data_IF_747580796011
#
_entry.id   IF_747580796011
#
_cell.length_a   1.000
_cell.length_b   1.000
_cell.length_c   1.000
_cell.angle_alpha   90.00
_cell.angle_beta   90.00
_cell.angle_gamma   90.00
#
_symmetry.space_group_name_H-M   'P 1'
#
loop_
_entity.id
_entity.type
_entity.pdbx_description
1 polymer ?
#
# COMPACT_ATOMS: atom_id res chain seq x y z
N UNK A 1 -32.91 11.67 19.95
CA UNK A 1 -32.77 10.41 19.89
C UNK A 1 -33.89 10.77 18.53
N UNK A 2 -33.94 10.26 17.39
CA UNK A 2 -34.84 9.66 16.74
C UNK A 2 -34.43 7.87 16.17
N UNK A 3 -35.33 7.30 16.48
CA UNK A 3 -35.25 5.67 16.34
C UNK A 3 -35.01 6.10 14.52
N UNK A 4 -34.75 4.89 14.12
CA UNK A 4 -34.92 4.67 12.35
C UNK A 4 -35.46 3.83 12.53
N UNK A 5 -36.75 3.67 12.22
CA UNK A 5 -37.51 2.44 11.67
C UNK A 5 -36.23 1.48 10.92
N UNK A 6 -36.43 0.19 11.52
CA UNK A 6 -36.00 -0.74 10.45
C UNK A 6 -36.50 -0.58 9.60
N UNK A 7 -36.61 -0.32 8.39
CA UNK A 7 -37.38 -0.97 7.34
C UNK A 7 -36.71 -2.24 6.99
N UNK A 8 -37.10 -3.57 7.07
CA UNK A 8 -36.95 -4.85 6.62
C UNK A 8 -37.65 -4.61 5.05
N UNK A 9 -36.94 -4.08 4.56
CA UNK A 9 -37.12 -3.78 3.16
C UNK A 9 -36.15 -5.21 2.70
N UNK A 10 -37.15 -5.83 2.94
CA UNK A 10 -36.48 -7.23 1.94
C UNK A 10 -36.04 -6.81 0.21
N UNK A 11 -34.55 -6.49 0.29
CA UNK A 11 -34.04 -6.18 -1.04
C UNK A 11 -34.70 -6.93 -2.29
N UNK A 12 -35.62 -7.29 -3.05
CA UNK A 12 -36.28 -7.74 -4.18
C UNK A 12 -35.20 -8.38 -4.94
N UNK A 13 -34.21 -7.49 -5.24
CA UNK A 13 -33.84 -7.45 -6.55
C UNK A 13 -32.50 -8.21 -5.88
N UNK A 14 -32.24 -8.20 -5.11
CA UNK A 14 -30.61 -8.85 -4.02
C UNK A 14 -31.41 -10.24 -4.09
N UNK A 15 -32.90 -10.56 -3.57
CA UNK A 15 -33.32 -12.05 -3.66
C UNK A 15 -33.78 -12.57 -4.95
N UNK A 16 -34.36 -11.94 -6.01
CA UNK A 16 -34.54 -12.87 -7.26
C UNK A 16 -32.87 -13.00 -7.54
N UNK A 17 -31.59 -12.31 -7.80
CA UNK A 17 -30.47 -12.17 -7.99
C UNK A 17 -30.33 -13.49 -7.61
N UNK A 18 -30.08 -14.09 -6.44
CA UNK A 18 -29.67 -15.14 -5.39
C UNK A 18 -30.50 -16.21 -6.00
N UNK A 19 -32.11 -16.24 -6.16
CA UNK A 19 -32.91 -17.01 -6.72
C UNK A 19 -32.13 -17.61 -8.30
N UNK A 20 -32.52 -16.34 -9.07
CA UNK A 20 -31.67 -16.52 -10.40
C UNK A 20 -30.38 -17.50 -10.13
N UNK A 21 -29.42 -16.75 -9.51
CA UNK A 21 -28.58 -17.46 -9.79
C UNK A 21 -28.19 -19.47 -9.27
N UNK A 22 -29.14 -19.44 -8.55
CA UNK A 22 -29.01 -20.88 -8.28
C UNK A 22 -29.93 -21.50 -9.71
N UNK A 23 -31.21 -20.91 -10.22
CA UNK A 23 -31.90 -21.36 -11.02
C UNK A 23 -31.67 -21.72 -12.00
N UNK A 24 -30.80 -20.45 -12.30
CA UNK A 24 -30.12 -20.18 -13.67
C UNK A 24 -28.91 -21.31 -14.39
N UNK A 25 -28.59 -21.68 -13.02
CA UNK A 25 -27.89 -22.90 -13.75
C UNK A 25 -28.70 -24.42 -13.82
N UNK A 26 -28.34 -23.83 -15.60
CA UNK A 26 -29.76 -25.42 -15.97
C UNK A 26 -28.91 -26.70 -15.18
N UNK A 27 -29.84 -27.42 -14.07
CA UNK A 27 -29.42 -28.65 -13.65
C UNK A 27 -29.89 -29.37 -15.01
N UNK A 28 -29.77 -30.53 -15.51
CA UNK A 28 -29.62 -31.20 -16.52
C UNK A 28 -31.03 -32.59 -15.57
N UNK A 29 -32.18 -32.41 -15.63
CA UNK A 29 -33.05 -32.73 -15.36
C UNK A 29 -33.19 -34.26 -16.25
N UNK A 30 -33.25 -35.28 -15.27
CA UNK A 30 -33.29 -36.51 -16.00
C UNK A 30 -34.47 -36.62 -16.65
N UNK A 31 -34.88 -36.96 -18.08
CA UNK A 31 -35.52 -36.75 -19.38
C UNK A 31 -36.04 -38.19 -18.66
N UNK A 32 -37.62 -37.91 -17.92
CA UNK A 32 -38.35 -39.33 -17.75
C UNK A 32 -39.47 -39.13 -19.13
N UNK A 33 -38.96 -40.36 -19.57
CA UNK A 33 -39.71 -40.90 -20.88
C UNK A 33 -41.40 -41.03 -20.71
N UNK A 34 -42.30 -40.03 -21.43
CA UNK A 34 -43.48 -39.67 -21.27
C UNK A 34 -43.94 -40.91 -21.92
N UNK A 35 -45.55 -41.19 -20.77
CA UNK A 35 -45.70 -42.74 -20.64
C UNK A 35 -46.58 -42.95 -22.11
N UNK A 36 -46.88 -41.95 -22.68
CA UNK A 36 -47.85 -41.89 -23.96
C UNK A 36 -46.62 -42.92 -25.04
N UNK A 37 -45.66 -42.59 -24.83
CA UNK A 37 -44.65 -42.95 -25.90
C UNK A 37 -44.31 -44.72 -25.58
N UNK A 38 -44.33 -45.19 -24.11
CA UNK A 38 -44.57 -46.96 -24.28
C UNK A 38 -45.64 -47.31 -24.32
N UNK A 39 -46.86 -46.66 -24.24
CA UNK A 39 -47.96 -47.49 -24.84
C UNK A 39 -47.59 -47.33 -26.35
N UNK A 40 -47.50 -46.94 -27.18
CA UNK A 40 -47.66 -46.60 -28.34
C UNK A 40 -46.10 -47.98 -29.02
N UNK A 41 -45.94 -47.80 -27.94
CA UNK A 41 -44.62 -49.38 -28.48
C UNK A 41 -43.43 -48.94 -28.95
N UNK A 42 -42.98 -48.03 -29.09
CA UNK A 42 -41.87 -46.96 -29.84
C UNK A 42 -40.52 -47.07 -29.08
N UNK A 43 -39.55 -48.11 -30.24
CA UNK A 43 -38.32 -48.82 -29.21
C UNK A 43 -37.27 -47.26 -29.16
N UNK A 44 -37.21 -47.01 -27.87
CA UNK A 44 -36.88 -46.34 -26.99
C UNK A 44 -35.16 -46.79 -26.84
N UNK A 45 -34.10 -45.91 -27.36
CA UNK A 45 -33.00 -46.18 -27.81
C UNK A 45 -32.25 -45.05 -26.15
N UNK A 46 -31.46 -45.98 -25.52
CA UNK A 46 -30.79 -44.81 -24.60
C UNK A 46 -29.79 -43.94 -25.72
N UNK A 47 -29.49 -42.81 -25.17
CA UNK A 47 -28.43 -41.98 -26.51
C UNK A 47 -26.92 -42.31 -26.25
N UNK A 48 -26.58 -43.35 -24.81
CA UNK A 48 -25.27 -43.94 -24.78
C UNK A 48 -25.10 -44.83 -26.02
N UNK A 49 -26.10 -45.94 -26.40
CA UNK A 49 -25.90 -46.74 -27.37
C UNK A 49 -25.41 -46.27 -28.56
N UNK A 50 -26.21 -44.53 -28.91
CA UNK A 50 -26.20 -44.54 -30.47
C UNK A 50 -25.07 -43.46 -30.83
N UNK A 51 -24.69 -43.07 -29.24
CA UNK A 51 -23.52 -42.18 -29.61
C UNK A 51 -22.22 -42.79 -29.55
N UNK A 52 -21.36 -42.63 -30.44
CA UNK A 52 -20.00 -43.78 -31.07
C UNK A 52 -18.76 -43.44 -29.95
N UNK A 53 -18.44 -44.16 -29.48
CA UNK A 53 -17.67 -44.65 -27.69
C UNK A 53 -17.34 -43.50 -27.41
N UNK A 54 -17.78 -43.37 -26.35
CA UNK A 54 -17.35 -42.04 -25.10
C UNK A 54 -15.35 -42.42 -24.88
N UNK A 55 -14.66 -41.62 -25.73
CA UNK A 55 -13.15 -41.51 -25.30
C UNK A 55 -12.98 -41.51 -24.11
N UNK A 56 -12.91 -42.32 -23.13
CA UNK A 56 -12.35 -42.02 -21.87
C UNK A 56 -11.56 -41.26 -21.18
N UNK A 57 -11.26 -40.12 -21.61
CA UNK A 57 -9.79 -39.59 -21.51
C UNK A 57 -9.44 -40.01 -20.29
N UNK A 58 -8.16 -40.03 -20.03
CA UNK A 58 -7.68 -40.69 -18.82
C UNK A 58 -7.96 -39.65 -17.97
N UNK A 59 -8.29 -39.75 -16.80
CA UNK A 59 -8.40 -38.50 -15.51
C UNK A 59 -7.29 -37.95 -15.72
N UNK A 60 -7.06 -36.73 -15.97
CA UNK A 60 -5.79 -35.62 -15.74
C UNK A 60 -5.65 -35.42 -14.31
N UNK A 61 -4.48 -35.37 -13.48
CA UNK A 61 -4.25 -35.13 -12.42
C UNK A 61 -3.94 -33.74 -12.29
N UNK A 62 -4.85 -33.18 -12.07
CA UNK A 62 -5.06 -31.55 -11.83
C UNK A 62 -5.52 -31.16 -10.68
N UNK A 63 -4.09 -30.77 -9.96
CA UNK A 63 -3.46 -30.57 -8.89
C UNK A 63 -4.61 -29.59 -8.55
N UNK A 64 -5.72 -30.02 -7.88
CA UNK A 64 -6.81 -29.50 -7.08
C UNK A 64 -6.04 -28.79 -5.92
N UNK A 65 -6.44 -27.35 -5.98
CA UNK A 65 -6.26 -26.90 -4.43
C UNK A 65 -7.07 -27.04 -3.45
N UNK A 66 -6.23 -27.46 -2.38
CA UNK A 66 -6.69 -28.05 -1.36
C UNK A 66 -8.39 -27.22 -0.97
N UNK A 67 -9.78 -28.37 -0.75
CA UNK A 67 -10.79 -27.41 -0.53
C UNK A 67 -10.77 -27.01 1.08
N UNK A 68 -11.05 -25.45 0.74
CA UNK A 68 -10.91 -25.04 2.79
C UNK A 68 -11.71 -25.82 3.27
N UNK A 69 -11.21 -26.33 4.31
CA UNK A 69 -11.60 -27.29 5.53
C UNK A 69 -13.08 -26.43 6.08
N UNK A 70 -14.29 -27.04 6.03
CA UNK A 70 -15.77 -26.55 7.02
C UNK A 70 -15.14 -25.96 8.49
N UNK A 71 -15.63 -24.52 8.94
CA UNK A 71 -15.09 -23.95 10.30
C UNK A 71 -15.69 -25.18 11.05
N UNK A 72 -14.81 -25.93 11.92
CA UNK A 72 -15.47 -26.14 13.20
C UNK A 72 -15.62 -25.63 13.72
N UNK A 73 -17.40 -25.64 14.68
CA UNK A 73 -17.53 -25.63 15.57
C UNK A 73 -16.78 -25.18 16.89
N UNK A 74 -16.21 -26.40 17.37
CA UNK A 74 -14.99 -26.36 18.67
C UNK A 74 -13.90 -26.00 18.27
N UNK A 75 -12.89 -25.23 16.78
CA UNK A 75 -11.91 -24.69 16.90
C UNK A 75 -12.10 -23.35 17.18
N UNK A 76 -11.21 -22.41 18.28
CA UNK A 76 -10.73 -21.17 18.11
C UNK A 76 -10.03 -20.83 17.49
N UNK A 77 -10.07 -20.90 16.09
CA UNK A 77 -9.38 -20.32 14.71
C UNK A 77 -8.85 -19.10 14.92
N UNK A 78 -7.56 -18.58 15.48
CA UNK A 78 -6.44 -17.70 15.19
C UNK A 78 -6.52 -17.06 13.70
N UNK A 79 -6.82 -15.92 13.44
CA UNK A 79 -6.89 -15.36 12.19
C UNK A 79 -5.71 -14.37 12.29
N UNK A 80 -4.84 -14.14 11.12
CA UNK A 80 -4.09 -13.37 10.97
C UNK A 80 -4.99 -12.16 9.92
N UNK A 81 -4.60 -11.08 10.20
CA UNK A 81 -4.90 -9.92 9.55
C UNK A 81 -4.20 -9.32 8.39
N UNK A 82 -4.50 -9.30 7.18
CA UNK A 82 -3.42 -8.74 6.31
C UNK A 82 -3.82 -7.40 5.88
N UNK A 83 -2.30 -6.36 5.89
CA UNK A 83 -2.66 -5.46 5.13
C UNK A 83 -1.71 -5.42 4.09
N UNK A 84 -2.23 -5.35 2.69
CA UNK A 84 -0.85 -4.88 1.83
C UNK A 84 -1.27 -3.86 1.09
N UNK A 85 -0.47 -3.33 0.17
CA UNK A 85 -0.21 -1.88 -0.74
C UNK A 85 -1.49 -1.64 -1.55
N UNK A 86 -2.59 -2.54 -1.79
CA UNK A 86 -3.92 -2.06 -2.02
C UNK A 86 -4.93 -2.40 -0.76
N UNK A 87 -5.13 -2.62 0.05
CA UNK A 87 -5.69 -2.02 1.23
C UNK A 87 -6.21 -1.07 1.51
N UNK A 88 -7.64 -0.26 1.02
CA UNK A 88 -7.92 1.07 1.73
C UNK A 88 -8.77 1.03 2.93
N UNK A 89 -8.19 1.62 3.87
CA UNK A 89 -8.33 1.79 4.96
C UNK A 89 -9.61 2.79 4.89
N UNK A 90 -11.09 2.67 6.26
CA UNK A 90 -12.16 3.26 6.28
C UNK A 90 -11.65 4.30 6.96
N UNK A 91 -10.82 4.15 7.79
CA UNK A 91 -10.85 5.42 9.20
C UNK A 91 -9.47 6.24 8.88
N UNK A 92 -9.03 6.42 7.66
CA UNK A 92 -7.77 6.49 7.17
C UNK A 92 -6.63 6.41 7.80
N UNK A 93 -5.46 7.37 8.16
CA UNK A 93 -4.77 7.65 8.76
C UNK A 93 -4.74 6.83 10.46
N UNK A 94 -5.80 7.44 10.72
CA UNK A 94 -6.34 7.30 12.53
C UNK A 94 -6.57 5.85 12.61
N UNK A 95 -6.59 4.33 11.61
CA UNK A 95 -6.87 3.21 11.78
C UNK A 95 -5.63 2.85 11.58
N UNK A 96 -4.31 2.77 11.19
CA UNK A 96 -2.44 2.89 10.38
C UNK A 96 -2.47 3.11 12.19
N UNK A 97 -2.46 4.43 12.53
CA UNK A 97 -1.96 5.20 14.00
C UNK A 97 -2.40 4.22 14.70
N UNK A 98 -3.46 3.53 15.32
CA UNK A 98 -3.99 2.90 16.61
C UNK A 98 -3.63 1.30 16.10
N UNK A 99 -3.54 1.01 15.06
CA UNK A 99 -2.45 -0.22 14.41
C UNK A 99 -0.85 -0.55 14.89
N UNK A 100 -0.45 0.65 14.76
CA UNK A 100 1.14 0.47 15.05
C UNK A 100 1.53 1.45 16.32
N UNK A 101 0.54 1.67 17.49
CA UNK A 101 0.81 2.41 18.32
C UNK A 101 1.90 3.62 18.21
N UNK A 102 1.14 4.74 17.20
CA UNK A 102 1.56 5.98 16.67
C UNK A 102 1.46 7.26 17.00
N UNK A 103 2.07 8.19 17.33
CA UNK A 103 1.70 9.11 17.66
C UNK A 103 1.96 10.22 16.55
N UNK A 104 0.58 11.12 15.70
CA UNK A 104 0.95 12.02 14.66
C UNK A 104 1.03 13.68 14.96
N UNK A 105 2.50 13.74 14.18
CA UNK A 105 2.62 15.74 14.54
C UNK A 105 3.13 15.90 13.32
N UNK A 106 2.08 17.34 13.03
CA UNK A 106 2.58 18.07 11.97
C UNK A 106 3.70 18.96 11.31
N UNK A 107 4.11 18.61 10.49
CA UNK A 107 5.15 19.75 9.54
C UNK A 107 6.36 18.73 9.69
N UNK A 108 7.71 18.79 8.97
CA UNK A 108 8.97 17.70 9.05
C UNK A 108 9.59 18.39 10.18
N UNK A 109 10.51 17.64 10.83
CA UNK A 109 11.21 18.10 11.76
C UNK A 109 12.33 19.02 11.36
N UNK A 110 12.70 19.75 12.15
CA UNK A 110 13.48 21.39 12.37
C UNK A 110 14.49 20.86 11.52
N UNK A 111 15.58 19.55 12.00
CA UNK A 111 16.76 19.40 11.26
C UNK A 111 16.46 19.15 9.62
N UNK A 112 15.15 18.74 9.29
CA UNK A 112 15.34 18.68 7.75
C UNK A 112 15.01 19.71 6.91
N UNK A 113 13.80 20.46 8.02
CA UNK A 113 13.32 22.02 7.39
C UNK A 113 14.40 23.23 6.97
N UNK A 114 15.13 22.95 8.05
CA UNK A 114 17.08 23.39 7.68
C UNK A 114 17.98 23.13 6.51
N UNK A 115 17.50 21.79 5.77
CA UNK A 115 18.14 21.48 4.60
C UNK A 115 17.40 21.57 3.16
N UNK A 116 16.19 22.33 3.35
CA UNK A 116 15.71 22.73 2.39
C UNK A 116 16.15 23.76 1.98
N UNK A 117 16.55 23.45 0.83
CA UNK A 117 16.83 25.04 -0.44
C UNK A 117 18.62 24.49 -0.29
N UNK A 118 19.39 23.81 0.98
CA UNK A 118 20.95 23.91 0.71
C UNK A 118 21.67 23.61 -0.48
N UNK A 119 21.37 22.35 -1.21
CA UNK A 119 21.63 22.23 -2.20
C UNK A 119 20.49 22.59 -3.14
N UNK A 120 21.21 23.00 -4.49
CA UNK A 120 20.19 23.09 -5.59
C UNK A 120 20.73 22.19 -7.06
N UNK A 121 20.28 22.08 -8.08
CA UNK A 121 20.96 21.60 -9.37
C UNK A 121 20.66 22.72 -10.40
N UNK A 122 22.25 22.82 -11.07
CA UNK A 122 21.53 24.01 -12.02
C UNK A 122 20.09 23.77 -12.63
N UNK A 123 19.40 24.74 -12.94
CA UNK A 123 18.26 24.75 -14.04
C UNK A 123 17.66 23.84 -13.43
N UNK A 124 17.16 23.24 -11.83
CA UNK A 124 16.75 22.38 -11.28
C UNK A 124 15.00 22.16 -11.92
N UNK A 125 14.13 23.36 -11.73
CA UNK A 125 13.08 23.58 -12.23
C UNK A 125 12.46 22.75 -13.78
N UNK A 126 13.43 23.56 -14.60
CA UNK A 126 13.29 22.74 -16.11
C UNK A 126 13.77 21.64 -16.05
N UNK A 127 14.48 20.74 -15.24
CA UNK A 127 14.59 19.69 -15.50
C UNK A 127 13.74 18.86 -14.76
N UNK A 128 13.02 19.22 -13.60
CA UNK A 128 11.77 18.31 -13.03
C UNK A 128 10.73 18.98 -14.15
N UNK A 129 10.26 19.89 -14.72
CA UNK A 129 9.30 19.54 -15.42
C UNK A 129 9.55 18.90 -16.79
N UNK A 130 11.30 18.98 -17.55
CA UNK A 130 11.14 17.90 -18.31
C UNK A 130 11.10 16.55 -18.11
N UNK A 131 11.44 16.23 -17.22
CA UNK A 131 11.54 14.98 -16.32
C UNK A 131 9.74 14.42 -16.35
N UNK A 132 8.91 15.40 -16.18
CA UNK A 132 7.52 15.34 -15.68
C UNK A 132 6.91 14.97 -17.38
N UNK A 133 7.15 16.00 -18.36
CA UNK A 133 7.01 15.41 -19.92
C UNK A 133 7.39 14.28 -20.23
N UNK A 134 8.78 13.67 -19.89
CA UNK A 134 9.40 12.65 -20.56
C UNK A 134 8.74 11.61 -19.75
N UNK A 135 8.32 11.48 -18.19
CA UNK A 135 7.25 10.36 -17.77
C UNK A 135 6.12 10.44 -18.60
N UNK A 136 5.23 11.36 -19.25
CA UNK A 136 3.77 11.21 -18.98
C UNK A 136 3.05 11.48 -20.62
N UNK A 137 3.96 12.45 -21.31
CA UNK A 137 3.33 12.65 -22.82
C UNK A 137 4.85 12.22 -23.61
N UNK A 138 5.85 12.36 -23.39
CA UNK A 138 7.30 11.79 -24.98
C UNK A 138 7.06 10.47 -24.20
N UNK A 139 6.98 9.65 -23.92
CA UNK A 139 6.81 8.05 -23.60
C UNK A 139 5.44 7.74 -24.58
N UNK A 140 6.63 7.18 -25.63
CA UNK A 140 5.73 6.83 -27.14
C UNK A 140 4.54 5.02 -26.59
N UNK A 141 3.92 5.20 -25.23
CA UNK A 141 3.70 3.44 -24.99
C UNK A 141 1.97 4.14 -25.68
N UNK A 142 1.85 3.17 -26.45
CA UNK A 142 -0.24 3.40 -26.99
C UNK A 142 -0.65 1.95 -26.53
N UNK A 143 -0.68 2.03 -24.78
CA UNK A 143 -2.08 1.07 -24.06
C UNK A 143 -3.16 2.06 -23.76
N UNK A 144 -4.09 1.06 -24.24
CA UNK A 144 -5.41 0.99 -24.25
C UNK A 144 -5.70 1.57 -22.61
N UNK A 145 -5.84 2.89 -22.66
CA UNK A 145 -6.04 3.45 -21.13
C UNK A 145 -7.99 3.12 -20.33
N UNK A 146 -7.91 2.98 -18.94
CA UNK A 146 -8.97 2.59 -18.76
C UNK A 146 -10.33 4.01 -18.75
N UNK A 147 -11.51 3.38 -18.76
CA UNK A 147 -12.64 4.29 -19.16
C UNK A 147 -12.67 5.26 -18.32
N UNK A 148 -12.35 6.85 -18.67
CA UNK A 148 -12.92 8.18 -17.65
C UNK A 148 -14.02 7.82 -17.23
N UNK A 149 -14.69 8.34 -16.42
CA UNK A 149 -15.50 8.25 -15.67
C UNK A 149 -15.81 9.43 -14.98
N UNK A 150 -16.76 10.50 -15.25
CA UNK A 150 -17.52 11.45 -14.69
C UNK A 150 -18.44 11.24 -13.70
N UNK A 151 -17.62 11.49 -12.89
CA UNK A 151 -18.44 11.34 -11.23
C UNK A 151 -20.14 12.35 -11.24
N UNK A 152 -20.07 13.52 -12.51
CA UNK A 152 -21.49 13.95 -12.44
C UNK A 152 -22.34 13.39 -13.43
N UNK A 153 -21.17 12.74 -14.14
CA UNK A 153 -22.27 12.00 -15.46
C UNK A 153 -22.08 10.46 -15.41
N UNK A 154 -22.51 9.51 -14.61
CA UNK A 154 -22.17 8.18 -14.39
C UNK A 154 -22.63 7.54 -15.88
N UNK A 155 -23.86 8.08 -16.71
CA UNK A 155 -24.26 7.49 -17.77
C UNK A 155 -23.26 8.10 -18.82
N UNK A 156 -22.40 8.65 -18.95
CA UNK A 156 -22.00 9.06 -19.92
C UNK A 156 -20.83 8.31 -19.96
N UNK A 157 -20.59 7.15 -21.66
CA UNK A 157 -19.75 6.01 -22.00
C UNK A 157 -18.24 7.46 -22.60
N UNK A 158 -17.59 7.72 -22.36
CA UNK A 158 -16.36 8.16 -22.33
C UNK A 158 -15.76 7.31 -23.58
N UNK A 159 -14.86 7.70 -24.75
CA UNK A 159 -14.38 6.62 -25.40
C UNK A 159 -12.79 6.75 -24.92
N UNK A 160 -12.39 5.46 -25.04
CA UNK A 160 -11.07 4.95 -24.52
C UNK A 160 -10.20 5.90 -25.19
N UNK A 161 -9.23 6.45 -24.30
CA UNK A 161 -7.72 6.61 -25.15
C UNK A 161 -6.96 5.88 -24.74
N UNK A 162 -5.26 5.94 -25.79
CA UNK A 162 -4.56 5.37 -25.71
C UNK A 162 -3.38 6.10 -25.45
N UNK A 163 -2.36 5.59 -24.45
CA UNK A 163 -1.56 6.43 -24.10
C UNK A 163 -0.56 5.74 -23.05
N UNK A 164 0.39 5.90 -21.61
CA UNK A 164 1.00 5.70 -21.46
C UNK A 164 0.48 4.75 -20.05
N UNK A 165 0.42 3.48 -19.80
CA UNK A 165 -0.09 3.25 -18.17
C UNK A 165 0.49 4.23 -16.79
N UNK A 166 -0.55 4.09 -16.38
CA UNK A 166 -0.60 4.74 -14.71
C UNK A 166 0.53 4.44 -13.89
N UNK A 167 1.03 3.23 -13.74
CA UNK A 167 1.84 2.78 -13.27
C UNK A 167 2.94 3.18 -13.66
N UNK A 168 3.19 3.13 -15.28
CA UNK A 168 4.76 3.10 -15.93
C UNK A 168 4.99 4.86 -15.57
N UNK A 169 3.77 5.98 -15.25
CA UNK A 169 4.10 6.73 -15.46
C UNK A 169 4.54 7.12 -14.28
N UNK A 170 3.83 6.96 -12.79
CA UNK A 170 4.77 6.98 -12.06
C UNK A 170 6.05 6.45 -11.65
N UNK A 171 6.18 5.32 -11.87
CA UNK A 171 7.63 5.11 -11.30
C UNK A 171 9.03 5.50 -12.52
N UNK A 172 8.42 5.97 -14.05
CA UNK A 172 9.14 6.82 -14.77
C UNK A 172 9.88 7.73 -14.19
N UNK A 173 8.03 8.37 -13.08
CA UNK A 173 8.74 9.68 -12.89
C UNK A 173 9.32 9.96 -11.68
N UNK A 174 9.40 8.42 -10.69
CA UNK A 174 9.92 8.76 -9.64
C UNK A 174 11.61 8.55 -10.42
N UNK A 175 11.65 7.41 -11.10
CA UNK A 175 13.24 7.18 -11.32
C UNK A 175 14.25 8.41 -11.79
N UNK A 176 13.69 9.38 -12.55
CA UNK A 176 13.89 10.91 -13.21
C UNK A 176 14.32 11.49 -11.65
N UNK A 177 13.29 11.62 -10.96
CA UNK A 177 13.09 12.20 -9.68
C UNK A 177 14.61 11.95 -9.12
N UNK A 178 14.74 10.23 -8.42
CA UNK A 178 15.72 10.29 -7.77
C UNK A 178 17.41 10.52 -8.79
N UNK A 179 17.05 10.17 -10.33
CA UNK A 179 18.45 10.02 -10.39
C UNK A 179 18.79 12.15 -10.68
N UNK A 180 17.36 12.60 -10.88
CA UNK A 180 18.13 14.17 -10.28
C UNK A 180 18.66 14.60 -8.91
N UNK A 181 18.08 14.01 -7.87
CA UNK A 181 18.91 13.44 -6.41
C UNK A 181 19.98 13.25 -6.29
N UNK A 182 20.13 12.18 -7.48
CA UNK A 182 21.47 11.40 -7.69
C UNK A 182 22.77 12.85 -8.09
N UNK A 183 22.30 13.37 -8.71
CA UNK A 183 23.10 14.10 -9.97
C UNK A 183 23.35 15.33 -8.32
N UNK A 184 22.49 15.71 -7.64
CA UNK A 184 22.69 16.70 -6.50
C UNK A 184 23.69 16.57 -5.85
N UNK A 185 23.33 15.64 -5.00
CA UNK A 185 24.36 14.60 -4.00
C UNK A 185 25.60 14.16 -4.59
N UNK A 186 26.23 14.08 -5.90
CA UNK A 186 27.63 13.91 -6.47
C UNK A 186 28.39 14.37 -5.86
N UNK A 187 28.46 15.47 -5.46
CA UNK A 187 29.20 16.21 -4.64
C UNK A 187 30.27 15.93 -3.28
N UNK A 188 29.04 14.74 -2.77
CA UNK A 188 29.10 14.45 -1.51
C UNK A 188 30.14 13.00 -1.69
N UNK A 189 30.91 12.54 -0.99
CA UNK A 189 31.85 11.52 -1.21
C UNK A 189 31.26 10.38 -0.24
N UNK A 190 30.65 10.78 0.54
CA UNK A 190 29.86 9.91 1.30
C UNK A 190 28.54 9.16 0.55
N UNK A 191 27.78 9.85 -0.38
CA UNK A 191 26.96 9.06 -1.54
C UNK A 191 27.15 7.78 -1.83
N UNK A 192 28.98 7.16 -1.85
CA UNK A 192 28.66 6.00 -2.37
C UNK A 192 28.78 5.32 -1.58
N UNK A 193 28.31 5.82 0.08
CA UNK A 193 27.82 4.63 1.06
C UNK A 193 26.54 4.41 1.12
N UNK A 194 25.56 4.67 0.11
CA UNK A 194 24.09 4.51 -0.05
C UNK A 194 24.28 3.42 -1.42
N UNK A 195 22.83 2.53 -1.13
CA UNK A 195 22.32 1.63 -2.40
C UNK A 195 20.90 1.57 -2.52
N UNK A 196 20.52 1.72 -3.72
CA UNK A 196 19.36 1.64 -3.98
C UNK A 196 18.79 0.15 -4.41
N UNK A 197 17.78 -0.09 -3.86
CA UNK A 197 16.70 -1.30 -4.01
C UNK A 197 15.63 -0.83 -4.79
N UNK A 198 15.68 -1.69 -5.24
CA UNK A 198 14.17 -1.45 -6.32
C UNK A 198 13.35 -2.71 -6.12
N UNK A 199 12.10 -2.55 -5.72
CA UNK A 199 10.99 -3.15 -5.92
C UNK A 199 11.28 -4.07 -4.26
N UNK A 200 11.42 -3.19 -2.97
CA UNK A 200 11.95 -4.01 -1.82
C UNK A 200 10.49 -3.89 -1.49
N UNK A 201 10.31 -5.13 -0.54
CA UNK A 201 9.10 -5.95 -0.20
C UNK A 201 8.98 -6.34 1.20
N UNK A 202 8.13 -5.69 2.24
CA UNK A 202 8.67 -5.76 3.44
C UNK A 202 7.31 -6.88 4.20
N UNK A 203 6.91 -8.47 4.94
CA UNK A 203 6.39 -8.85 5.50
C UNK A 203 7.22 -8.98 6.70
N UNK A 204 5.89 -8.12 7.41
CA UNK A 204 6.31 -8.20 8.87
C UNK A 204 4.73 -8.66 9.85
N UNK A 205 5.12 -10.13 10.98
CA UNK A 205 3.46 -10.13 12.15
C UNK A 205 3.61 -9.45 13.15
N UNK A 206 2.91 -8.64 13.37
CA UNK A 206 3.16 -8.33 14.95
C UNK A 206 1.65 -8.90 15.94
N UNK A 207 1.88 -8.71 17.18
CA UNK A 207 0.59 -9.12 17.63
C UNK A 207 0.08 -8.03 18.17
N UNK A 208 -1.31 -7.30 17.91
CA UNK A 208 -1.80 -6.05 18.66
C UNK A 208 -3.03 -6.35 19.27
N UNK A 209 -3.38 -6.35 20.51
CA UNK A 209 -4.66 -6.34 20.98
C UNK A 209 -5.25 -7.82 20.99
N UNK A 210 -4.46 -8.86 20.87
CA UNK A 210 -4.81 -10.38 21.35
C UNK A 210 -4.85 -11.14 19.77
N UNK A 211 -4.92 -10.00 18.83
CA UNK A 211 -5.10 -10.12 17.26
C UNK A 211 -3.25 -10.28 16.55
N UNK A 212 -3.35 -10.99 15.39
CA UNK A 212 -2.02 -11.20 14.40
C UNK A 212 -1.94 -10.44 13.43
N UNK A 213 -1.42 -8.92 13.37
CA UNK A 213 -1.49 -7.95 11.91
C UNK A 213 -0.32 -8.61 11.44
N UNK A 214 -0.47 -8.75 9.91
CA UNK A 214 1.24 -9.12 8.92
C UNK A 214 0.53 -7.76 8.08
N UNK A 215 1.74 -6.91 8.41
CA UNK A 215 2.01 -6.08 7.48
C UNK A 215 2.46 -6.63 5.78
N UNK A 216 2.58 -6.54 4.93
CA UNK A 216 2.73 -6.50 3.76
C UNK A 216 3.14 -5.49 2.89
N UNK A 217 3.92 -4.78 2.88
CA UNK A 217 4.34 -3.45 2.45
C UNK A 217 5.43 -3.52 1.13
N UNK A 218 4.89 -3.02 0.19
CA UNK A 218 5.76 -2.99 -1.15
C UNK A 218 6.59 -1.44 -0.65
N UNK A 219 7.49 -1.48 -1.72
CA UNK A 219 8.42 -0.16 -1.42
C UNK A 219 9.05 -0.08 -2.83
N UNK A 220 8.66 0.76 -3.69
CA UNK A 220 9.42 1.00 -5.17
C UNK A 220 10.81 1.32 -5.38
N UNK A 221 11.22 1.93 -4.52
CA UNK A 221 12.87 3.07 -4.38
C UNK A 221 12.98 2.40 -2.74
N UNK A 222 14.19 1.77 -2.01
CA UNK A 222 14.58 1.51 -0.82
C UNK A 222 16.20 2.37 -0.84
N UNK A 223 16.57 3.27 0.04
CA UNK A 223 17.62 4.18 -0.18
C UNK A 223 18.05 3.31 0.83
N UNK A 224 19.14 2.71 1.23
CA UNK A 224 20.05 2.39 2.28
C UNK A 224 20.86 3.05 2.40
N UNK A 225 21.93 2.94 3.58
CA UNK A 225 23.20 3.67 3.90
C UNK A 225 23.93 2.44 4.84
N UNK A 226 25.09 3.28 4.70
CA UNK A 226 26.33 2.74 6.05
C UNK A 226 25.96 3.18 7.55
N UNK A 227 25.31 4.37 7.66
CA UNK A 227 25.57 4.68 9.19
C UNK A 227 23.69 5.39 8.96
N UNK A 228 23.09 4.78 10.50
CA UNK A 228 21.45 4.77 10.96
C UNK A 228 21.33 6.40 10.87
N UNK A 229 20.41 6.96 10.30
CA UNK A 229 19.58 8.35 10.59
C UNK A 229 19.84 8.70 12.17
N UNK A 230 19.81 10.17 12.54
CA UNK A 230 20.36 10.41 13.68
C UNK A 230 18.59 10.25 14.26
N UNK A 231 18.33 10.60 15.45
CA UNK A 231 17.05 10.86 16.06
C UNK A 231 16.35 11.88 15.74
N UNK A 232 14.35 11.91 15.76
CA UNK A 232 14.04 13.30 15.37
C UNK A 232 13.80 13.76 16.50
N UNK A 233 13.28 12.85 17.16
CA UNK A 233 12.96 13.43 18.54
C UNK A 233 13.96 12.96 19.84
N UNK A 234 13.72 13.85 20.98
CA UNK A 234 14.78 13.44 21.63
C UNK A 234 14.22 12.86 22.82
N UNK A 235 15.46 12.51 23.77
CA UNK A 235 14.50 11.27 25.08
C UNK A 235 13.70 11.52 25.75
N UNK A 236 13.73 12.99 26.06
CA UNK A 236 12.37 13.57 26.99
C UNK A 236 11.36 13.85 25.85
N UNK A 237 11.29 13.87 24.68
CA UNK A 237 10.00 13.96 24.14
C UNK A 237 9.38 12.33 23.62
N UNK A 238 10.00 11.41 24.15
CA UNK A 238 9.71 10.43 23.56
C UNK A 238 9.25 9.50 25.00
N UNK A 239 9.98 10.48 25.98
CA UNK A 239 9.37 9.92 27.75
C UNK A 239 7.73 10.81 27.80
N UNK A 240 7.59 11.76 26.93
CA UNK A 240 6.55 12.70 27.28
C UNK A 240 5.43 11.93 26.65
N UNK A 241 5.33 10.77 25.56
CA UNK A 241 4.88 10.52 24.74
C UNK A 241 3.70 9.40 25.18
N UNK A 242 4.34 8.79 26.51
CA UNK A 242 3.83 7.86 27.78
C UNK A 242 2.09 8.65 28.09
N UNK A 243 2.04 9.96 28.09
CA UNK A 243 0.68 10.59 28.81
C UNK A 243 0.22 11.35 27.32
N UNK A 244 0.41 11.45 26.44
CA UNK A 244 -0.46 10.95 25.18
C UNK A 244 -1.45 10.05 24.59
N UNK A 245 -2.67 10.15 24.52
CA UNK A 245 -3.72 9.04 23.49
C UNK A 245 -3.12 8.70 22.39
N UNK A 246 -2.94 7.58 21.96
CA UNK A 246 -3.16 6.97 20.86
C UNK A 246 -4.76 7.35 20.05
N UNK A 247 -4.77 7.33 18.83
CA UNK A 247 -5.63 8.00 18.07
C UNK A 247 -6.70 7.21 18.34
N UNK A 248 -8.23 7.16 18.87
CA UNK A 248 -9.13 6.53 19.40
C UNK A 248 -10.17 6.64 17.93
N UNK A 249 -10.10 5.45 17.38
CA UNK A 249 -11.26 5.15 16.27
C UNK A 249 -12.46 4.04 16.59
N UNK A 250 -12.92 4.19 18.18
CA UNK A 250 -14.04 3.55 19.11
C UNK A 250 -15.35 4.15 17.97
N UNK A 251 -16.32 3.91 17.53
CA UNK A 251 -16.55 1.78 17.76
C UNK A 251 -16.05 0.75 16.67
N UNK A 252 -15.07 1.70 15.33
CA UNK A 252 -14.43 1.04 14.75
C UNK A 252 -13.37 0.14 15.41
N UNK A 253 -12.79 -1.34 14.44
CA UNK A 253 -12.11 -1.91 14.95
C UNK A 253 -10.99 -1.57 14.07
N UNK A 254 -9.63 -1.41 14.73
CA UNK A 254 -8.74 -1.47 13.55
C UNK A 254 -8.28 -2.60 12.47
N UNK A 255 -8.62 -3.40 12.79
CA UNK A 255 -8.56 -4.30 11.93
C UNK A 255 -9.97 -4.85 10.88
N UNK A 256 -10.88 -3.60 10.40
CA UNK A 256 -12.04 -3.80 10.04
C UNK A 256 -11.59 -4.26 8.34
N UNK A 257 -11.11 -3.20 8.00
CA UNK A 257 -10.90 -3.36 6.48
C UNK A 257 -9.57 -4.18 5.77
N UNK A 258 -8.79 -5.12 7.21
CA UNK A 258 -7.42 -6.05 6.37
C UNK A 258 -7.99 -7.53 6.57
N UNK A 259 -7.24 -8.32 5.41
CA UNK A 259 -7.45 -9.04 4.77
C UNK A 259 -7.87 -10.19 5.93
N UNK A 260 -8.77 -11.11 6.10
CA UNK A 260 -8.68 -11.99 7.19
C UNK A 260 -7.97 -13.74 6.61
N UNK A 261 -6.93 -13.96 7.06
CA UNK A 261 -6.39 -15.31 6.68
C UNK A 261 -6.60 -15.87 7.85
N UNK A 262 -6.94 -17.26 7.63
CA UNK A 262 -6.94 -18.49 8.68
C UNK A 262 -5.47 -18.67 8.75
N UNK A 263 -4.64 -19.10 7.57
CA UNK A 263 -3.54 -19.62 7.54
C UNK A 263 -2.27 -18.28 7.93
N UNK A 264 -1.03 -18.51 8.39
CA UNK A 264 -0.17 -17.68 8.31
C UNK A 264 0.32 -18.00 6.95
N UNK A 265 0.53 -15.78 6.82
CA UNK A 265 0.81 -15.84 5.56
C UNK A 265 2.36 -15.73 5.40
N UNK A 266 2.74 -16.36 4.22
CA UNK A 266 4.61 -16.71 3.70
C UNK A 266 4.63 -15.76 3.85
N UNK A 267 5.99 -16.05 4.61
CA UNK A 267 6.97 -14.88 4.94
C UNK A 267 7.77 -15.10 3.90
N UNK A 268 8.34 -13.68 3.02
CA UNK A 268 9.08 -12.87 2.35
C UNK A 268 9.84 -12.97 3.04
N UNK A 269 11.59 -13.80 3.00
CA UNK A 269 12.53 -13.33 3.73
C UNK A 269 13.37 -11.56 2.79
N UNK A 270 12.76 -10.98 3.40
CA UNK A 270 13.65 -9.80 2.70
C UNK A 270 14.96 -10.22 2.63
N UNK A 271 16.01 -9.51 1.31
CA UNK A 271 17.13 -9.63 1.37
C UNK A 271 18.18 -9.59 2.72
N UNK A 272 18.94 -9.74 3.28
CA UNK A 272 19.52 -9.57 4.45
C UNK A 272 20.70 -8.55 3.80
N UNK A 273 19.94 -6.86 3.95
CA UNK A 273 21.22 -5.65 3.99
C UNK A 273 22.37 -5.54 4.80
N UNK A 274 23.27 -6.92 4.77
CA UNK A 274 24.55 -6.58 5.64
C UNK A 274 25.32 -5.21 6.01
N UNK A 275 25.54 -5.38 7.03
CA UNK A 275 25.67 -3.64 7.99
C UNK A 275 25.12 -2.43 6.92
N UNK A 276 23.72 -2.30 6.49
CA UNK A 276 23.34 -1.49 5.87
C UNK A 276 21.90 -0.86 6.64
N UNK A 277 21.50 0.50 7.17
CA UNK A 277 20.86 1.20 7.58
C UNK A 277 19.89 1.35 6.52
N UNK A 278 18.25 1.55 6.53
CA UNK A 278 17.17 2.10 6.11
C UNK A 278 16.85 3.86 6.32
N UNK A 279 17.54 4.45 5.10
CA UNK A 279 17.46 6.05 4.99
C UNK A 279 15.78 5.94 4.13
N UNK A 280 16.13 6.11 3.42
CA UNK A 280 14.55 6.77 2.89
C UNK A 280 13.59 5.40 1.98
N UNK A 281 12.38 5.62 2.21
CA UNK A 281 11.20 4.92 1.73
C UNK A 281 11.12 5.84 0.54
N UNK A 282 10.20 5.08 -0.85
CA UNK A 282 9.79 5.79 -1.67
C UNK A 282 8.71 4.94 -2.14
N UNK A 283 7.40 5.33 -1.31
CA UNK A 283 6.31 4.33 -1.84
C UNK A 283 5.12 5.06 -2.51
N UNK A 284 4.99 4.36 -3.79
CA UNK A 284 4.20 4.81 -4.70
C UNK A 284 2.70 4.23 -5.07
N UNK A 285 1.38 5.13 -5.05
CA UNK A 285 0.41 4.88 -5.42
C UNK A 285 0.38 4.54 -7.42
N UNK A 286 0.60 3.73 -7.71
CA UNK A 286 0.34 2.83 -8.96
C UNK A 286 -1.20 2.92 -9.47
N UNK A 287 -2.27 2.53 -8.79
CA UNK A 287 -3.26 2.21 -8.81
C UNK A 287 -3.87 3.56 -9.69
N UNK A 288 -5.29 2.97 -10.65
CA UNK A 288 -5.59 4.08 -11.24
C UNK A 288 -7.21 4.63 -10.72
N UNK A 289 -7.43 4.00 -9.58
CA UNK A 289 -8.35 4.27 -8.68
C UNK A 289 -7.81 5.34 -7.97
N UNK A 290 -9.23 6.25 -7.37
CA UNK A 290 -9.02 7.34 -6.66
C UNK A 290 -9.20 6.66 -4.73
N UNK A 291 -7.84 7.33 -4.65
CA UNK A 291 -7.80 6.99 -3.34
C UNK A 291 -7.65 8.43 -2.93
N UNK A 292 -8.27 8.38 -1.58
CA UNK A 292 -8.20 9.76 -0.54
C UNK A 292 -6.60 9.97 -0.38
N UNK A 293 -6.22 11.03 -0.14
CA UNK A 293 -4.87 11.27 0.54
C UNK A 293 -4.24 10.55 1.78
N UNK A 294 -5.39 10.68 2.79
CA UNK A 294 -5.54 10.31 3.79
C UNK A 294 -4.92 8.75 4.19
N UNK A 295 -5.79 8.11 2.62
CA UNK A 295 -5.38 6.60 2.46
C UNK A 295 -4.35 6.20 2.25
N UNK A 296 -3.52 6.78 1.70
CA UNK A 296 -2.18 6.96 0.63
C UNK A 296 -1.21 7.09 1.76
N UNK A 297 -1.89 7.81 2.94
CA UNK A 297 -0.54 8.23 3.94
C UNK A 297 -1.22 7.16 4.84
N UNK A 298 -1.90 6.71 5.10
CA UNK A 298 -1.77 5.59 5.84
C UNK A 298 -1.48 4.44 5.83
N UNK A 299 -1.03 3.68 4.28
CA UNK A 299 -0.11 3.01 3.78
C UNK A 299 1.51 3.45 3.80
N UNK A 300 2.00 4.77 3.44
CA UNK A 300 3.29 5.20 3.94
C UNK A 300 3.81 5.16 5.40
N UNK A 301 2.46 4.95 6.73
CA UNK A 301 3.13 4.76 7.53
C UNK A 301 3.00 3.88 7.86
N UNK A 302 2.39 2.82 7.52
CA UNK A 302 2.04 1.19 7.77
C UNK A 302 3.85 0.94 6.79
N UNK A 303 4.23 0.93 5.62
CA UNK A 303 5.03 0.64 5.46
C UNK A 303 6.70 1.31 6.18
N UNK A 304 6.50 2.80 6.98
CA UNK A 304 8.04 3.07 7.83
C UNK A 304 7.98 1.62 8.76
N UNK A 305 6.62 1.96 9.73
CA UNK A 305 6.79 1.16 10.59
C UNK A 305 7.17 -0.64 10.18
N UNK A 306 6.49 -1.18 9.34
CA UNK A 306 7.29 -2.05 8.50
C UNK A 306 8.46 -2.63 8.63
N UNK A 307 8.84 -1.42 7.89
CA UNK A 307 10.26 -1.85 7.42
C UNK A 307 11.24 -1.48 8.41
N UNK A 308 11.06 -0.20 9.62
CA UNK A 308 11.95 0.01 10.68
C UNK A 308 11.75 -0.87 11.87
N UNK A 309 10.42 -1.81 12.10
CA UNK A 309 10.07 -2.57 13.22
C UNK A 309 10.91 -4.08 12.49
N UNK A 310 11.23 -4.46 11.46
CA UNK A 310 11.69 -5.38 10.58
C UNK A 310 13.03 -5.12 10.99
N UNK A 311 13.81 -3.92 10.84
CA UNK A 311 14.97 -3.93 11.06
C UNK A 311 15.29 -3.76 12.93
N UNK A 312 14.72 -3.28 13.48
CA UNK A 312 14.90 -3.78 15.24
C UNK A 312 14.50 -5.18 15.23
N UNK A 313 14.27 -5.76 14.44
CA UNK A 313 13.88 -7.07 14.82
C UNK A 313 15.48 -7.68 14.49
N UNK A 314 15.80 -7.11 13.48
CA UNK A 314 17.63 -7.95 12.78
C UNK A 314 18.04 -7.23 13.65
N UNK A 315 17.96 -6.17 14.26
CA UNK A 315 19.30 -5.32 14.68
C UNK A 315 19.42 -5.87 16.37
N UNK A 316 18.26 -5.68 16.77
CA UNK A 316 18.14 -5.77 18.52
C UNK A 316 17.48 -7.27 18.71
N UNK A 317 17.20 -8.32 17.94
CA UNK A 317 16.60 -9.18 18.14
C UNK A 317 15.38 -9.54 17.82
N UNK A 318 14.23 -10.88 18.35
CA UNK A 318 12.76 -10.48 17.52
C UNK A 318 11.83 -10.44 18.70
N UNK A 319 12.41 -10.62 20.06
CA UNK A 319 11.80 -10.89 21.21
C UNK A 319 12.06 -8.99 21.43
N UNK A 320 12.13 -8.06 20.72
CA UNK A 320 12.79 -7.07 21.36
C UNK A 320 11.26 -5.80 21.76
N UNK A 321 11.08 -5.73 22.42
CA UNK A 321 10.52 -4.90 22.84
C UNK A 321 10.31 -3.43 22.81
N UNK A 322 10.69 -2.81 23.87
CA UNK A 322 11.05 -0.78 24.09
C UNK A 322 12.63 -1.36 23.51
N UNK A 323 13.24 -0.32 22.83
CA UNK A 323 14.18 -0.06 22.17
C UNK A 323 15.06 0.67 22.52
N UNK A 324 16.25 0.08 22.76
CA UNK A 324 17.48 0.80 23.06
C UNK A 324 17.81 2.17 22.33
N UNK A 325 18.10 1.64 20.95
CA UNK A 325 18.06 3.53 20.20
C UNK A 325 17.12 3.18 18.94
N UNK A 326 16.32 4.22 19.20
CA UNK A 326 15.26 4.20 18.38
C UNK A 326 15.29 4.09 17.05
N UNK A 327 14.67 3.46 16.00
CA UNK A 327 15.31 3.28 14.16
C UNK A 327 14.22 4.36 13.60
N UNK A 328 14.75 5.01 13.12
CA UNK A 328 14.71 6.72 12.21
C UNK A 328 14.29 6.39 10.64
N UNK A 329 13.77 6.58 10.30
CA UNK A 329 13.32 6.41 8.98
C UNK A 329 12.45 7.39 8.09
N UNK A 330 12.53 7.86 6.89
CA UNK A 330 11.43 8.89 6.14
C UNK A 330 11.34 7.90 4.69
N UNK A 331 10.36 8.96 4.29
CA UNK A 331 8.94 8.22 3.86
C UNK A 331 8.93 9.69 2.51
N UNK A 332 9.32 9.17 1.49
CA UNK A 332 8.27 9.98 0.52
C UNK A 332 7.33 9.12 -0.20
N UNK A 333 6.14 9.39 0.20
CA UNK A 333 5.42 8.91 -0.63
C UNK A 333 4.27 9.69 -1.93
N UNK A 334 4.09 9.03 -3.25
CA UNK A 334 3.51 10.06 -4.54
C UNK A 334 2.42 9.33 -4.98
N UNK A 335 1.83 9.87 -5.73
CA UNK A 335 0.67 9.46 -6.80
C UNK A 335 1.61 10.01 -8.14
N UNK A 336 0.66 10.17 -8.75
CA UNK A 336 1.21 11.34 -10.41
C UNK A 336 1.25 12.28 -10.10
N UNK A 337 0.51 13.08 -9.35
CA UNK A 337 0.41 14.23 -9.13
C UNK A 337 0.64 14.96 -7.75
N UNK A 338 0.26 14.21 -6.25
CA UNK A 338 0.43 14.70 -5.27
C UNK A 338 1.89 13.63 -4.71
N UNK A 339 2.74 14.41 -4.09
CA UNK A 339 4.07 14.47 -3.64
C UNK A 339 3.62 14.62 -2.03
N UNK A 340 4.07 13.59 -1.01
CA UNK A 340 3.98 13.80 0.46
C UNK A 340 5.04 13.60 1.51
N UNK A 341 5.30 13.52 2.04
CA UNK A 341 6.41 14.02 2.95
C UNK A 341 6.26 13.30 4.14
N UNK A 342 6.96 12.26 4.51
CA UNK A 342 7.09 12.19 6.23
C UNK A 342 8.13 11.48 6.97
N UNK A 343 8.38 11.58 8.29
CA UNK A 343 9.33 11.07 8.84
C UNK A 343 8.74 9.98 10.17
N UNK A 344 9.18 9.04 10.26
CA UNK A 344 8.89 8.01 11.37
C UNK A 344 9.73 7.38 12.40
N UNK A 345 9.75 7.43 13.64
CA UNK A 345 11.03 7.21 14.48
C UNK A 345 10.17 6.13 15.22
N UNK A 346 10.74 5.03 15.25
CA UNK A 346 10.29 3.68 16.26
C UNK A 346 10.99 3.46 17.40
N UNK A 347 10.34 3.91 18.80
CA UNK A 347 10.63 3.89 19.58
C UNK A 347 10.11 2.48 20.46
N UNK A 348 9.60 1.83 19.94
CA UNK A 348 8.52 0.56 20.85
C UNK A 348 8.08 -0.59 19.71
N UNK A 349 8.53 -1.66 20.35
CA UNK A 349 7.14 -2.85 19.58
C UNK A 349 6.21 -3.18 20.39
N UNK A 350 6.42 -3.00 21.78
CA UNK A 350 5.49 -3.32 22.61
C UNK A 350 4.41 -2.78 22.34
N UNK A 351 3.28 -3.51 21.52
CA UNK A 351 1.62 -3.24 20.57
C UNK A 351 0.50 -4.03 21.48
N UNK A 352 1.07 -4.52 22.43
CA UNK A 352 0.05 -5.57 23.32
C UNK A 352 -1.08 -4.55 24.03
N UNK A 353 -0.51 -3.46 24.44
CA UNK A 353 -1.54 -2.45 25.38
C UNK A 353 -1.33 -1.31 24.64
N UNK A 354 -2.28 0.05 24.82
CA UNK A 354 -1.96 1.45 24.12
C UNK A 354 -1.65 2.26 25.18
N UNK A 355 -0.61 1.25 25.94
CA UNK A 355 -0.40 2.22 27.37
C UNK A 355 1.40 1.98 27.21
N UNK A 356 2.23 2.98 27.85
CA UNK A 356 3.71 3.45 27.95
C UNK A 356 3.87 4.23 26.24
N UNK A 357 5.72 3.97 26.10
CA UNK A 357 6.07 4.80 25.53
C UNK A 357 5.40 4.57 23.82
N UNK A 358 5.25 5.30 22.83
CA UNK A 358 4.38 5.48 21.61
C UNK A 358 5.30 5.73 20.42
N UNK A 359 5.27 4.98 19.45
CA UNK A 359 6.22 5.60 18.25
C UNK A 359 5.35 6.64 17.48
N UNK A 360 6.19 7.15 16.75
CA UNK A 360 6.22 8.95 16.22
C UNK A 360 6.02 9.54 15.26
N UNK A 361 5.65 10.20 14.62
CA UNK A 361 5.42 10.51 13.06
C UNK A 361 5.30 11.67 12.58
N UNK A 362 5.97 12.57 11.79
CA UNK A 362 6.10 13.78 11.60
C UNK A 362 5.30 13.70 10.14
N UNK A 363 4.56 14.61 9.78
CA UNK A 363 3.68 14.49 8.17
C UNK A 363 3.54 16.18 7.55
N UNK A 364 4.17 16.47 6.89
CA UNK A 364 4.45 17.42 6.17
C UNK A 364 3.09 17.62 5.49
N UNK A 365 2.76 19.09 5.44
CA UNK A 365 1.42 18.90 4.27
C UNK A 365 1.15 18.45 3.26
N UNK A 366 0.28 17.96 2.49
CA UNK A 366 -0.16 17.40 1.02
C UNK A 366 0.16 18.34 0.00
N UNK A 367 1.15 18.28 -1.03
CA UNK A 367 1.73 18.99 -1.91
C UNK A 367 1.31 18.56 -3.12
N UNK A 368 0.81 19.12 -4.04
CA UNK A 368 0.67 19.01 -5.37
C UNK A 368 2.21 19.33 -6.98
N UNK A 369 2.38 18.88 -7.10
CA UNK A 369 3.67 18.97 -7.90
C UNK A 369 3.72 19.91 -9.21
N UNK A 370 2.08 19.55 -9.97
CA UNK A 370 1.64 20.28 -10.83
C UNK A 370 -0.20 20.11 -10.51
N UNK A 371 -0.49 20.85 -11.92
CA UNK A 371 -2.29 20.73 -11.73
C UNK A 371 -2.33 19.51 -12.88
N UNK A 372 -2.21 20.25 -14.27
CA UNK A 372 -2.36 19.70 -15.19
C UNK A 372 -1.41 19.25 -16.50
N UNK A 373 -1.03 18.01 -17.33
CA UNK A 373 -0.23 18.28 -18.05
C UNK A 373 -1.02 17.30 -19.49
N UNK A 374 -0.42 18.14 -20.34
CA UNK A 374 -0.96 17.77 -21.40
C UNK A 374 -0.10 18.40 -22.98
N UNK A 375 -0.60 17.76 -23.80
CA UNK A 375 -0.04 18.12 -25.12
C UNK A 375 0.06 19.41 -25.67
N UNK A 376 -1.01 19.98 -25.17
CA UNK A 376 -1.31 21.12 -25.70
C UNK A 376 -0.86 22.82 -24.60
N UNK A 377 -1.09 22.07 -23.39
CA UNK A 377 -0.45 22.92 -22.38
C UNK A 377 0.63 23.08 -21.45
N UNK A 378 1.45 21.93 -21.85
CA UNK A 378 2.39 20.86 -21.47
C UNK A 378 2.15 20.65 -19.88
N UNK A 379 2.49 21.86 -19.20
CA UNK A 379 2.21 21.68 -17.55
C UNK A 379 1.64 23.17 -16.99
N UNK A 380 0.72 22.97 -16.13
CA UNK A 380 -0.72 23.63 -15.54
C UNK A 380 -0.25 24.07 -14.69
N UNK A 381 0.00 25.22 -14.04
CA UNK A 381 0.64 25.23 -12.17
C UNK A 381 1.54 24.37 -11.31
N UNK A 382 3.05 24.51 -12.18
CA UNK A 382 3.95 23.75 -11.75
C UNK A 382 4.35 24.26 -10.23
N UNK A 383 4.31 24.01 -9.41
CA UNK A 383 4.95 23.72 -7.71
C UNK A 383 6.37 23.18 -7.85
N UNK A 384 7.16 24.52 -7.43
CA UNK A 384 9.01 24.30 -8.00
C UNK A 384 9.32 23.67 -5.97
N UNK A 385 8.51 24.37 -4.67
CA UNK A 385 8.35 23.75 -3.89
C UNK A 385 8.93 22.17 -3.34
N UNK A 386 8.32 21.11 -3.90
CA UNK A 386 7.94 20.09 -3.71
C UNK A 386 9.42 19.24 -3.75
N UNK A 387 10.29 19.63 -5.25
CA UNK A 387 11.23 18.88 -5.39
C UNK A 387 12.32 19.27 -4.08
N UNK A 388 12.66 20.64 -3.84
CA UNK A 388 13.66 20.75 -2.71
C UNK A 388 13.76 19.91 -1.53
N UNK A 389 12.13 19.74 -1.17
CA UNK A 389 11.49 18.74 -0.13
C UNK A 389 12.37 17.71 -0.53
N UNK A 390 11.53 16.84 -1.28
CA UNK A 390 12.23 15.61 -1.57
C UNK A 390 13.99 15.48 -1.89
N UNK A 391 14.69 15.99 -2.15
CA UNK A 391 15.82 16.49 -2.32
C UNK A 391 16.82 16.59 -0.93
N UNK A 392 16.45 17.37 0.07
CA UNK A 392 16.38 17.27 0.93
C UNK A 392 16.65 16.33 2.13
N UNK A 393 15.46 15.18 2.41
CA UNK A 393 14.97 14.03 2.75
C UNK A 393 16.51 13.30 2.07
N UNK A 394 16.57 13.73 0.83
CA UNK A 394 17.90 12.61 -0.03
C UNK A 394 19.14 12.85 0.73
N UNK A 395 19.33 14.43 1.17
CA UNK A 395 20.24 14.50 1.63
C UNK A 395 20.67 14.74 3.06
N UNK A 396 19.95 14.47 3.71
CA UNK A 396 19.74 14.09 5.31
C UNK A 396 20.88 12.84 5.18
N UNK A 397 21.82 12.95 6.22
CA UNK A 397 22.77 12.23 6.82
C UNK A 397 24.16 12.43 6.07
N UNK A 398 23.83 12.77 4.62
CA UNK A 398 25.51 13.04 3.92
C UNK A 398 25.97 14.40 4.24
N UNK A 399 24.88 15.36 4.69
CA UNK A 399 25.05 17.00 4.87
C UNK A 399 25.27 16.95 6.72
N UNK A 400 26.74 16.36 6.81
CA UNK A 400 27.15 16.69 8.27
C UNK A 400 27.75 18.27 8.47
N UNK A 401 26.94 19.26 9.74
CA UNK A 401 27.29 20.53 9.78
C UNK A 401 28.61 20.29 9.92
N UNK A 402 29.66 21.13 9.44
CA UNK A 402 30.46 21.24 9.42
C UNK A 402 30.43 21.81 11.30
N UNK A 403 31.84 21.00 12.15
CA UNK A 403 32.04 21.67 13.40
C UNK A 403 32.40 23.28 13.24
N UNK A 404 31.16 24.15 13.04
CA UNK A 404 31.24 25.51 13.65
C UNK A 404 32.09 25.34 14.64
N UNK A 405 33.09 25.77 15.01
CA UNK A 405 33.70 25.99 16.70
C UNK A 405 34.44 24.32 17.08
#
# INVERSE_FOLDING_TARGET
MRFSHILNQINYHRHFGRIWKRQSRLQATELQVPEELKEIGVVIKDAKEILWENKKFPPVKVVRKPLPKPPSVFSQKKYFYVMHGGTQVSENENQTLALTKTLPYQGLPSQLTSLIGVDSIPNQDQLVQTSLLQAQIWDGDQYKLPKLVDPENLLYNFRRAYGTKNDKKVSGLLEKLIFLCDAAIGKYPTCLQRDKVIDAFCDLTIDRNGSSVTFQMPCEFLVTSSKPLKRFASASEVAETEGQEVPNIFPIKPTLDLDKLEEKPMSSSIPRFNNRHIHTLFVTQKSFDEWEPKQTLAQAIAACFSFSAKEAKMKYGVDVKVLPEPINIQCVYMDLKSFNFLTYQLNTLDLGHNDGIKNQVWIDEPASLYDEVSELNLITNYNPQVFPKMLALYLNGLHSPSAQN
#
